data_IF_248759710460
#
_entry.id   IF_248759710460
#
_cell.length_a   1.000
_cell.length_b   1.000
_cell.length_c   1.000
_cell.angle_alpha   90.00
_cell.angle_beta   90.00
_cell.angle_gamma   90.00
#
_symmetry.space_group_name_H-M   'P 1'
#
loop_
_entity.id
_entity.type
_entity.pdbx_description
1 polymer ?
#
# COMPACT_ATOMS: atom_id res chain seq x y z
N UNK A 1 21.43 -27.76 52.12
CA UNK A 1 20.80 -26.90 51.22
C UNK A 1 19.79 -27.70 49.94
N UNK A 2 18.40 -27.27 50.22
CA UNK A 2 17.15 -27.40 49.39
C UNK A 2 17.21 -28.08 48.39
N UNK A 3 16.58 -29.38 48.78
CA UNK A 3 15.49 -29.86 48.22
C UNK A 3 14.63 -29.86 46.56
N UNK A 4 14.42 -31.15 46.37
CA UNK A 4 13.23 -31.90 45.55
C UNK A 4 12.79 -31.05 44.66
N UNK A 5 12.93 -31.13 43.39
CA UNK A 5 11.59 -31.39 42.09
C UNK A 5 10.95 -32.46 42.20
N UNK A 6 9.63 -32.25 42.32
CA UNK A 6 8.47 -33.02 41.85
C UNK A 6 7.36 -32.06 40.95
N UNK A 7 7.14 -33.42 39.87
CA UNK A 7 6.84 -32.62 39.03
C UNK A 7 4.87 -32.69 39.32
N UNK A 8 3.96 -31.62 39.00
CA UNK A 8 2.74 -31.48 38.77
C UNK A 8 2.26 -31.47 37.35
N UNK A 9 1.32 -32.60 36.32
CA UNK A 9 0.45 -32.13 35.78
C UNK A 9 -0.61 -31.83 36.55
N UNK A 10 -0.92 -30.81 35.45
CA UNK A 10 -2.36 -30.31 35.68
C UNK A 10 -3.32 -30.15 34.58
N UNK A 11 -4.07 -30.99 34.08
CA UNK A 11 -4.97 -31.15 32.97
C UNK A 11 -6.24 -30.03 33.55
N UNK A 12 -6.75 -28.57 32.99
CA UNK A 12 -8.38 -28.44 33.39
C UNK A 12 -8.73 -28.58 32.11
N UNK A 13 -10.01 -29.09 31.88
CA UNK A 13 -10.94 -28.42 30.78
C UNK A 13 -11.58 -27.08 31.34
N UNK A 14 -11.80 -26.47 30.05
CA UNK A 14 -13.04 -25.32 29.64
C UNK A 14 -13.41 -25.47 28.19
N UNK A 15 -14.96 -25.91 28.66
CA UNK A 15 -15.99 -24.76 27.98
C UNK A 15 -16.53 -24.79 26.48
N UNK A 16 -17.57 -25.70 25.50
CA UNK A 16 -18.27 -25.25 24.99
C UNK A 16 -18.98 -24.05 24.92
N UNK A 17 -18.53 -23.30 24.00
CA UNK A 17 -19.07 -21.32 23.94
C UNK A 17 -19.84 -21.26 22.08
N UNK A 18 -20.65 -21.85 22.18
CA UNK A 18 -21.29 -21.56 21.01
C UNK A 18 -21.42 -19.65 21.15
N UNK A 19 -20.83 -19.22 20.00
CA UNK A 19 -20.96 -17.83 19.52
C UNK A 19 -21.36 -17.52 17.77
N UNK A 20 -22.68 -17.72 17.64
CA UNK A 20 -23.47 -16.99 16.70
C UNK A 20 -22.75 -15.58 16.65
N UNK A 21 -22.08 -15.53 15.25
CA UNK A 21 -21.25 -13.82 15.03
C UNK A 21 -20.69 -14.30 13.40
N UNK A 22 -22.29 -14.18 12.88
CA UNK A 22 -21.93 -13.75 10.95
C UNK A 22 -21.23 -12.58 11.42
N UNK A 23 -20.43 -12.66 10.85
CA UNK A 23 -19.50 -11.55 9.89
C UNK A 23 -18.04 -11.93 8.92
N UNK A 24 -19.01 -11.62 8.17
CA UNK A 24 -18.28 -11.82 6.84
C UNK A 24 -16.99 -10.87 6.39
N UNK A 25 -15.85 -11.12 7.21
CA UNK A 25 -14.77 -10.59 7.27
C UNK A 25 -14.21 -11.38 6.02
N UNK A 26 -14.00 -11.13 5.02
CA UNK A 26 -12.90 -11.57 4.09
C UNK A 26 -11.98 -12.13 4.25
N UNK A 27 -12.08 -13.41 4.30
CA UNK A 27 -10.90 -14.08 4.38
C UNK A 27 -9.80 -13.19 3.82
N UNK A 28 -8.77 -12.83 4.76
CA UNK A 28 -7.37 -13.09 4.39
C UNK A 28 -7.10 -14.02 4.59
N UNK A 29 -6.39 -14.67 3.69
CA UNK A 29 -6.48 -16.52 3.42
C UNK A 29 -4.63 -15.92 4.35
N UNK A 30 -4.12 -16.10 4.99
CA UNK A 30 -3.21 -16.37 5.96
C UNK A 30 -2.48 -17.92 5.22
N UNK A 31 -1.55 -17.58 4.09
CA UNK A 31 -1.06 -18.67 3.42
C UNK A 31 -0.33 -18.97 4.62
N UNK A 32 -0.41 -20.06 5.18
CA UNK A 32 0.23 -20.86 5.91
C UNK A 32 1.90 -21.04 5.64
N UNK A 33 2.95 -20.49 6.26
CA UNK A 33 4.35 -20.67 5.75
C UNK A 33 4.59 -21.92 5.89
N UNK A 34 5.04 -22.48 4.89
CA UNK A 34 4.98 -24.15 5.10
C UNK A 34 7.04 -24.15 5.04
N UNK A 35 7.55 -25.14 6.39
CA UNK A 35 8.98 -25.54 7.06
C UNK A 35 9.80 -25.50 5.80
N UNK A 36 9.40 -25.93 4.40
CA UNK A 36 10.05 -26.22 3.32
C UNK A 36 10.30 -25.05 2.70
N UNK A 37 10.06 -23.64 2.73
CA UNK A 37 10.19 -22.51 2.73
C UNK A 37 10.49 -21.11 3.01
N UNK A 38 10.79 -21.24 4.18
CA UNK A 38 11.60 -20.55 5.06
C UNK A 38 13.11 -19.87 4.75
N UNK A 39 13.68 -20.85 4.06
CA UNK A 39 15.08 -20.43 3.86
C UNK A 39 15.50 -20.78 2.09
N UNK A 40 14.66 -21.01 1.59
CA UNK A 40 14.84 -21.09 0.36
C UNK A 40 15.05 -19.92 -0.71
N UNK A 41 15.30 -19.33 -1.92
CA UNK A 41 15.83 -18.54 -2.87
C UNK A 41 14.74 -17.92 -3.15
N UNK A 42 14.55 -16.32 -3.13
CA UNK A 42 13.35 -15.76 -3.90
C UNK A 42 13.51 -15.10 -5.03
N UNK A 43 13.60 -15.83 -6.30
CA UNK A 43 14.06 -14.64 -7.02
C UNK A 43 12.91 -13.82 -7.69
N UNK A 44 12.80 -12.57 -8.40
CA UNK A 44 12.14 -11.50 -8.84
C UNK A 44 11.69 -11.46 -10.31
N UNK A 45 11.33 -11.09 -10.97
CA UNK A 45 11.06 -10.82 -11.92
C UNK A 45 9.65 -10.18 -12.42
N UNK A 46 9.35 -9.27 -13.41
CA UNK A 46 8.45 -7.92 -13.94
C UNK A 46 8.16 -7.45 -13.31
N UNK A 47 9.02 -6.24 -12.79
CA UNK A 47 8.75 -5.19 -11.40
C UNK A 47 8.35 -4.30 -12.42
N UNK A 48 7.52 -3.35 -11.87
CA UNK A 48 6.51 -2.85 -12.52
C UNK A 48 6.47 -1.49 -11.38
N UNK A 49 6.92 -0.10 -11.61
CA UNK A 49 6.86 0.79 -10.86
C UNK A 49 5.87 1.80 -10.81
N UNK A 50 5.32 2.39 -11.01
CA UNK A 50 4.19 3.52 -11.51
C UNK A 50 3.43 4.34 -10.19
N UNK A 51 3.82 5.77 -11.03
CA UNK A 51 2.89 6.42 -9.75
C UNK A 51 0.95 6.43 -10.30
N UNK A 52 0.63 6.46 -9.06
CA UNK A 52 -0.86 5.89 -8.90
C UNK A 52 -1.64 6.95 -8.21
N UNK A 53 -2.67 7.80 -8.83
CA UNK A 53 -3.57 8.34 -7.82
C UNK A 53 -4.63 7.86 -6.80
N UNK A 54 -4.35 8.63 -5.55
CA UNK A 54 -5.06 7.98 -4.04
C UNK A 54 -5.88 9.09 -3.97
N UNK A 55 -5.70 10.08 -4.06
CA UNK A 55 -7.04 11.14 -3.94
C UNK A 55 -6.96 12.36 -4.45
N UNK A 56 -7.96 12.77 -4.54
CA UNK A 56 -7.80 14.64 -5.64
C UNK A 56 -8.86 14.98 -4.87
N UNK A 57 -8.71 16.68 -4.76
CA UNK A 57 -9.61 17.59 -3.77
C UNK A 57 -10.54 18.17 -5.37
N UNK A 58 -12.02 18.75 -4.16
CA UNK A 58 -12.62 19.36 -5.53
C UNK A 58 -11.94 20.50 -5.68
N UNK A 59 -12.55 21.54 -6.43
CA UNK A 59 -12.14 22.71 -7.35
C UNK A 59 -12.35 23.41 -6.03
N UNK A 60 -11.29 24.94 -6.42
CA UNK A 60 -11.78 25.52 -4.72
C UNK A 60 -10.93 26.78 -5.97
N UNK A 61 -12.32 28.25 -5.72
CA UNK A 61 -12.13 29.40 -6.68
C UNK A 61 -10.76 30.29 -5.39
N UNK A 62 -9.96 30.63 -5.50
CA UNK A 62 -8.62 31.44 -4.95
C UNK A 62 -8.49 32.60 -5.67
N UNK A 63 -8.66 33.69 -5.08
CA UNK A 63 -8.71 35.29 -5.27
C UNK A 63 -6.90 35.19 -5.04
N UNK A 64 -6.64 36.67 -5.61
CA UNK A 64 -5.53 37.07 -5.69
C UNK A 64 -4.69 37.52 -4.11
N UNK A 65 -5.92 37.48 -2.96
CA UNK A 65 -5.44 37.86 -1.81
C UNK A 65 -5.56 37.23 -0.92
N UNK A 66 -6.30 35.74 -1.31
CA UNK A 66 -6.43 34.92 -0.13
C UNK A 66 -5.30 34.23 0.33
N UNK A 67 -4.25 34.16 -0.32
CA UNK A 67 -2.97 33.46 0.49
C UNK A 67 -2.71 32.41 0.47
N UNK A 68 -2.75 31.52 1.58
CA UNK A 68 -2.85 30.10 1.79
C UNK A 68 -4.32 29.58 2.16
N UNK A 69 -3.69 28.68 0.74
CA UNK A 69 -5.23 27.55 0.76
C UNK A 69 -5.57 26.46 0.83
N UNK A 70 -6.20 25.79 2.16
CA UNK A 70 -6.16 24.39 2.23
C UNK A 70 -7.70 23.84 1.31
N UNK A 71 -6.98 22.55 0.78
CA UNK A 71 -7.25 21.43 0.16
C UNK A 71 -7.31 20.32 1.12
N UNK A 72 -8.70 19.57 0.71
CA UNK A 72 -8.92 18.21 1.73
C UNK A 72 -9.56 17.35 0.46
N UNK A 73 -8.41 16.85 0.03
CA UNK A 73 -8.46 15.63 -1.36
C UNK A 73 -9.43 14.45 -0.57
N UNK A 74 -10.20 13.86 -1.41
CA UNK A 74 -10.74 12.98 -1.18
C UNK A 74 -10.74 12.19 -2.09
N UNK A 75 -10.39 10.75 -0.92
CA UNK A 75 -10.01 9.31 -1.39
C UNK A 75 -10.27 8.98 -2.71
N UNK A 76 -9.85 8.59 -4.18
CA UNK A 76 -10.07 8.01 -5.76
C UNK A 76 -10.21 6.72 -5.82
N UNK A 77 -8.76 5.95 -4.54
CA UNK A 77 -8.27 4.69 -4.92
C UNK A 77 -7.62 4.23 -3.51
N UNK A 78 -7.02 3.26 -3.01
CA UNK A 78 -6.88 2.67 -2.12
C UNK A 78 -5.67 1.60 -2.63
N UNK A 79 -4.50 1.47 -2.28
CA UNK A 79 -3.80 0.63 -2.20
C UNK A 79 -3.22 -0.54 -1.17
N UNK A 80 -3.36 -1.26 -1.14
CA UNK A 80 -3.27 -2.72 -0.29
C UNK A 80 -2.18 -3.64 -0.65
N UNK A 81 -1.03 -3.35 0.27
CA UNK A 81 0.16 -4.87 0.45
C UNK A 81 -0.25 -5.82 0.35
N UNK A 82 -0.43 -6.57 -0.63
CA UNK A 82 -0.85 -8.16 -0.51
C UNK A 82 0.06 -9.22 -1.51
N UNK A 83 0.40 -10.13 -0.94
CA UNK A 83 1.55 -11.23 -1.67
C UNK A 83 0.38 -12.33 -2.02
N UNK A 84 0.37 -13.00 -2.98
CA UNK A 84 -0.50 -13.83 -3.63
C UNK A 84 0.53 -15.12 -4.31
N UNK A 85 0.37 -16.19 -3.93
CA UNK A 85 1.48 -17.13 -4.14
C UNK A 85 0.88 -19.10 -4.56
N UNK A 86 0.77 -19.77 -5.57
CA UNK A 86 0.30 -20.89 -5.79
C UNK A 86 0.85 -22.12 -4.13
N UNK A 87 -0.34 -22.35 -3.27
CA UNK A 87 0.41 -23.19 -2.09
C UNK A 87 0.71 -22.57 -1.15
N UNK A 88 1.46 -23.32 0.00
CA UNK A 88 1.95 -22.97 0.66
C UNK A 88 3.31 -22.12 0.35
N UNK A 89 3.76 -21.43 0.91
CA UNK A 89 5.25 -20.53 0.34
C UNK A 89 6.29 -19.86 1.56
N UNK A 90 6.71 -18.67 1.17
CA UNK A 90 7.62 -17.97 2.12
C UNK A 90 6.31 -17.33 2.72
N UNK A 91 6.99 -16.10 4.14
CA UNK A 91 5.80 -15.86 4.61
C UNK A 91 6.06 -14.28 4.07
N UNK A 92 4.96 -13.89 3.55
CA UNK A 92 4.34 -12.13 3.46
C UNK A 92 5.52 -11.45 3.90
N UNK A 93 6.14 -11.47 5.44
CA UNK A 93 7.40 -10.69 5.99
C UNK A 93 8.34 -10.75 4.80
N UNK A 94 8.80 -12.07 4.87
CA UNK A 94 9.73 -12.55 3.91
C UNK A 94 9.97 -12.13 2.61
N UNK A 95 8.49 -11.98 2.33
CA UNK A 95 8.76 -11.66 0.72
C UNK A 95 8.45 -9.96 0.36
N UNK A 96 7.98 -9.38 1.34
CA UNK A 96 8.42 -7.85 1.06
C UNK A 96 9.81 -7.47 1.63
N UNK A 97 10.25 -8.18 2.48
CA UNK A 97 11.81 -8.08 2.59
C UNK A 97 12.51 -8.27 1.40
N UNK A 98 12.92 -9.55 1.32
CA UNK A 98 13.66 -9.77 0.14
C UNK A 98 13.04 -8.64 -1.37
N UNK A 99 11.69 -8.47 -1.36
CA UNK A 99 11.80 -7.35 -2.41
C UNK A 99 12.52 -5.59 -2.12
N UNK A 100 11.95 -5.47 -0.99
CA UNK A 100 13.31 -4.10 -0.75
C UNK A 100 14.54 -4.56 -0.81
N UNK A 101 14.85 -5.70 -0.33
CA UNK A 101 16.45 -5.85 -1.00
C UNK A 101 17.03 -5.87 -2.57
N UNK A 102 15.84 -6.19 -2.94
CA UNK A 102 15.68 -6.92 -4.60
C UNK A 102 15.94 -5.24 -5.16
N UNK A 103 15.35 -4.68 -4.68
CA UNK A 103 14.97 -2.96 -5.15
C UNK A 103 15.79 -1.97 -4.75
N UNK A 104 16.95 -2.40 -3.87
CA UNK A 104 17.79 -1.48 -3.00
C UNK A 104 17.51 -1.01 -2.09
N UNK A 105 16.25 -1.24 -1.80
CA UNK A 105 15.81 -0.09 -0.55
C UNK A 105 15.70 -0.33 0.62
N UNK A 106 15.84 0.40 1.79
CA UNK A 106 15.26 -0.31 3.38
C UNK A 106 14.40 -0.87 3.40
N UNK A 107 14.13 -1.85 4.36
CA UNK A 107 12.96 -2.70 4.78
C UNK A 107 11.81 -2.22 5.19
N UNK A 108 11.73 -0.93 5.65
CA UNK A 108 10.73 0.10 6.12
C UNK A 108 10.04 0.81 4.88
N UNK A 109 10.67 0.71 3.37
CA UNK A 109 10.51 2.14 2.61
C UNK A 109 9.02 1.28 1.77
N UNK A 110 8.59 -0.25 1.76
CA UNK A 110 8.01 -0.66 1.58
C UNK A 110 7.05 -0.66 2.09
N UNK A 111 5.65 -0.58 1.82
CA UNK A 111 4.19 -0.49 2.72
C UNK A 111 4.04 -2.11 2.99
N UNK A 112 3.23 -2.54 3.97
CA UNK A 112 3.89 -3.80 4.25
C UNK A 112 2.29 -4.29 4.70
N UNK A 113 1.63 -5.71 4.65
CA UNK A 113 0.39 -6.11 4.23
C UNK A 113 -0.24 -4.98 6.14
N UNK A 114 -1.37 -4.74 5.85
CA UNK A 114 -1.87 -3.56 6.88
C UNK A 114 -1.77 -1.98 7.13
N UNK A 115 -0.91 -1.83 6.09
CA UNK A 115 -0.74 -0.46 5.99
C UNK A 115 -0.79 -0.02 4.46
N UNK A 116 -2.19 0.25 4.69
CA UNK A 116 -2.71 1.23 3.44
C UNK A 116 -2.14 2.13 3.14
N UNK A 117 -2.54 2.86 1.52
CA UNK A 117 -2.12 4.30 1.01
C UNK A 117 -3.05 5.37 1.54
N UNK A 118 -4.19 4.92 2.13
CA UNK A 118 -4.87 5.84 2.89
C UNK A 118 -4.16 6.99 3.97
N UNK A 119 -2.78 6.35 4.74
CA UNK A 119 -2.34 6.91 5.75
C UNK A 119 -1.58 8.13 4.91
N UNK A 120 -1.42 8.21 3.68
CA UNK A 120 -0.69 8.98 2.45
C UNK A 120 -1.74 10.14 1.78
N UNK A 121 -3.05 10.16 2.22
CA UNK A 121 -3.84 10.83 2.28
C UNK A 121 -3.94 12.25 3.42
N UNK A 122 -3.44 13.08 3.00
CA UNK A 122 -3.06 14.34 4.29
C UNK A 122 -3.77 15.59 3.27
N UNK A 123 -4.25 17.03 4.12
CA UNK A 123 -4.52 17.83 3.83
C UNK A 123 -3.32 18.74 3.30
N UNK A 124 -4.00 19.57 2.06
CA UNK A 124 -2.94 20.23 1.91
C UNK A 124 -2.89 21.70 1.74
N UNK A 125 -1.81 22.51 2.40
CA UNK A 125 -1.99 24.07 2.62
C UNK A 125 -0.65 24.69 1.54
N UNK A 126 -1.53 24.71 1.08
CA UNK A 126 -0.68 25.69 -0.21
C UNK A 126 -0.89 27.59 -0.14
N UNK A 127 0.40 27.79 -0.78
CA UNK A 127 -0.02 29.14 -1.04
C UNK A 127 0.44 29.67 -2.56
N UNK A 128 -1.16 30.57 -2.67
CA UNK A 128 -0.76 30.52 -4.11
C UNK A 128 -0.30 31.88 -4.52
N UNK A 129 0.07 32.89 -5.38
CA UNK A 129 0.51 33.44 -6.00
C UNK A 129 -0.49 34.03 -7.33
N UNK A 130 -1.56 34.44 -7.29
CA UNK A 130 -2.66 34.45 -7.87
C UNK A 130 -3.95 33.72 -8.51
N UNK A 131 -5.11 34.55 -9.08
CA UNK A 131 -6.82 33.92 -8.84
C UNK A 131 -6.95 33.03 -10.17
N UNK A 132 -7.99 31.64 -9.68
CA UNK A 132 -8.09 31.01 -10.65
C UNK A 132 -8.72 29.76 -9.46
N UNK A 133 -9.05 28.69 -10.48
CA UNK A 133 -9.69 27.96 -10.08
C UNK A 133 -8.77 26.31 -9.41
N UNK A 134 -8.63 26.15 -8.67
CA UNK A 134 -7.00 24.92 -8.01
C UNK A 134 -7.85 23.93 -7.99
N UNK A 135 -6.96 22.60 -7.94
CA UNK A 135 -7.25 21.07 -7.10
C UNK A 135 -5.97 21.00 -6.72
N UNK A 136 -5.98 19.98 -5.57
CA UNK A 136 -4.54 19.10 -5.31
C UNK A 136 -5.00 17.65 -5.78
N UNK A 137 -3.70 17.14 -5.88
CA UNK A 137 -4.04 16.19 -6.29
C UNK A 137 -2.85 15.05 -5.41
N UNK A 138 -3.19 13.88 -4.65
CA UNK A 138 -2.04 12.82 -3.75
C UNK A 138 -2.02 11.44 -4.97
N UNK A 139 -0.83 11.15 -5.09
CA UNK A 139 -0.19 10.12 -5.77
C UNK A 139 0.64 8.79 -4.85
N UNK A 140 1.02 8.03 -4.94
CA UNK A 140 2.40 6.90 -4.40
C UNK A 140 2.50 6.36 -5.46
N UNK A 141 3.87 5.71 -5.19
CA UNK A 141 4.81 4.57 -6.10
C UNK A 141 4.16 3.49 -6.28
N UNK A 142 3.28 2.88 -6.58
CA UNK A 142 2.54 1.26 -6.77
C UNK A 142 3.93 0.34 -7.49
N UNK A 143 3.54 -0.54 -6.44
CA UNK A 143 5.12 -1.73 -6.98
C UNK A 143 4.30 -2.98 -7.14
N UNK A 144 4.17 -3.93 -8.24
CA UNK A 144 3.98 -4.60 -8.67
C UNK A 144 4.92 -5.65 -8.90
N UNK A 145 5.65 -6.86 -8.28
CA UNK A 145 6.07 -7.70 -8.84
C UNK A 145 5.83 -9.07 -8.78
N UNK A 146 6.29 -10.01 -9.45
CA UNK A 146 6.01 -11.44 -9.70
C UNK A 146 7.33 -12.49 -8.97
N UNK A 147 7.22 -13.18 -8.60
CA UNK A 147 8.16 -13.88 -7.96
C UNK A 147 8.55 -15.39 -8.27
N UNK A 148 9.40 -15.81 -7.76
CA UNK A 148 9.46 -17.47 -8.26
C UNK A 148 10.35 -17.84 -6.47
N UNK A 149 10.42 -18.63 -5.92
CA UNK A 149 10.90 -19.58 -4.56
C UNK A 149 10.91 -20.84 -4.36
N UNK A 150 12.23 -21.31 -4.28
CA UNK A 150 12.50 -22.38 -4.08
C UNK A 150 12.04 -22.84 -2.74
N UNK A 151 11.33 -23.97 -2.66
CA UNK A 151 10.31 -24.91 -1.62
C UNK A 151 10.70 -26.18 -1.21
N UNK A 152 12.25 -26.49 -1.14
CA UNK A 152 12.89 -28.04 -1.15
C UNK A 152 12.36 -28.80 -2.09
N UNK A 153 12.56 -28.35 -3.14
CA UNK A 153 12.71 -28.43 -4.59
C UNK A 153 11.21 -28.71 -5.42
N UNK A 154 10.25 -28.19 -4.84
CA UNK A 154 8.91 -27.53 -5.47
C UNK A 154 8.81 -25.98 -5.59
N UNK A 155 8.96 -25.66 -6.73
CA UNK A 155 8.82 -24.18 -6.94
C UNK A 155 7.42 -23.33 -6.85
N UNK A 156 7.43 -22.37 -5.73
CA UNK A 156 6.05 -21.56 -5.54
C UNK A 156 6.24 -20.45 -6.30
N UNK A 157 4.95 -19.91 -6.88
CA UNK A 157 5.06 -19.14 -8.32
C UNK A 157 3.89 -18.04 -7.36
N UNK A 158 4.81 -16.70 -7.30
CA UNK A 158 2.95 -15.57 -7.21
C UNK A 158 3.60 -14.20 -7.15
N UNK A 159 2.91 -13.53 -6.64
CA UNK A 159 3.79 -12.03 -6.49
C UNK A 159 3.29 -11.28 -5.55
N UNK A 160 3.24 -10.28 -5.83
CA UNK A 160 3.47 -8.85 -4.76
C UNK A 160 3.17 -7.79 -5.03
N UNK A 161 1.83 -7.10 -4.64
CA UNK A 161 1.53 -5.74 -4.78
C UNK A 161 2.16 -4.70 -3.40
N UNK A 162 2.55 -3.71 -3.90
CA UNK A 162 2.97 -2.89 -2.64
C UNK A 162 2.70 -1.52 -3.09
N UNK A 163 3.32 -0.72 -2.18
CA UNK A 163 2.93 1.19 -2.33
C UNK A 163 4.17 1.73 -1.85
N UNK A 164 5.18 2.28 -1.88
CA UNK A 164 5.85 3.40 -1.46
C UNK A 164 5.60 4.79 -1.96
N UNK A 165 6.24 5.47 -0.60
CA UNK A 165 6.29 7.36 -1.05
C UNK A 165 4.90 8.05 -1.54
N UNK A 166 5.38 9.17 -1.22
CA UNK A 166 3.62 10.26 -1.59
C UNK A 166 4.43 10.90 -2.95
N UNK A 167 3.08 11.50 -3.21
CA UNK A 167 3.57 12.79 -4.87
C UNK A 167 2.26 13.52 -4.37
N UNK A 168 2.50 14.99 -4.59
CA UNK A 168 1.32 15.84 -4.80
C UNK A 168 1.57 16.85 -5.96
N UNK A 169 0.62 17.28 -6.83
CA UNK A 169 0.22 18.01 -7.38
C UNK A 169 -0.95 19.17 -7.07
N UNK A 170 -0.48 20.62 -7.31
CA UNK A 170 -1.57 21.27 -7.87
C UNK A 170 -1.88 21.75 -9.02
N UNK A 171 -3.19 21.93 -9.52
CA UNK A 171 -3.48 21.95 -11.01
C UNK A 171 -4.47 22.86 -10.77
N UNK A 172 -4.75 23.89 -12.11
CA UNK A 172 -5.58 24.89 -12.33
C UNK A 172 -6.55 24.65 -13.19
N UNK A 173 -7.41 24.55 -13.02
CA UNK A 173 -8.62 23.97 -13.65
C UNK A 173 -8.59 25.35 -15.36
N UNK A 174 -9.36 24.91 -16.35
CA UNK A 174 -8.94 25.24 -17.59
C UNK A 174 -7.54 25.57 -18.00
N UNK A 175 -6.66 25.26 -17.56
CA UNK A 175 -5.37 25.31 -18.49
C UNK A 175 -4.89 23.75 -18.25
N UNK A 176 -4.39 23.26 -19.35
CA UNK A 176 -4.06 22.07 -20.11
C UNK A 176 -2.69 21.73 -19.05
N UNK A 177 -3.26 20.70 -18.29
CA UNK A 177 -1.71 20.02 -17.11
C UNK A 177 -0.65 19.40 -18.27
N UNK A 178 -0.43 19.43 -19.71
CA UNK A 178 0.25 18.53 -20.36
C UNK A 178 1.51 19.43 -20.80
N UNK A 179 2.20 20.34 -19.89
CA UNK A 179 2.85 21.67 -19.63
C UNK A 179 4.11 20.84 -18.73
N UNK A 180 5.04 21.31 -18.18
CA UNK A 180 6.10 20.56 -17.52
C UNK A 180 5.60 20.21 -15.94
N UNK A 181 5.53 19.12 -16.37
CA UNK A 181 4.94 18.46 -15.02
C UNK A 181 3.57 16.99 -14.99
N UNK A 182 2.83 17.33 -16.02
CA UNK A 182 1.56 16.51 -16.04
C UNK A 182 1.54 15.91 -17.36
N UNK A 183 3.00 16.04 -17.67
CA UNK A 183 2.82 14.12 -18.72
C UNK A 183 2.67 12.86 -17.99
N UNK A 184 2.77 13.20 -16.78
CA UNK A 184 2.28 11.76 -15.81
C UNK A 184 1.23 11.20 -15.96
N UNK A 185 0.75 10.00 -16.22
CA UNK A 185 -0.81 9.32 -16.11
C UNK A 185 -1.34 9.99 -15.16
N UNK A 186 -1.03 10.15 -13.86
CA UNK A 186 -1.65 9.91 -12.23
C UNK A 186 -2.08 11.54 -12.24
N UNK A 187 -1.55 12.88 -13.32
CA UNK A 187 -1.81 14.12 -13.15
C UNK A 187 -3.29 14.43 -14.32
N UNK A 188 -3.09 13.74 -15.11
CA UNK A 188 -3.98 13.80 -16.40
C UNK A 188 -5.52 13.09 -15.66
N UNK A 189 -5.46 11.65 -15.46
CA UNK A 189 -6.21 11.43 -14.11
C UNK A 189 -7.00 12.44 -13.32
N UNK A 190 -6.00 12.85 -12.54
CA UNK A 190 -6.45 13.74 -11.44
C UNK A 190 -7.05 15.39 -11.93
N UNK A 191 -7.00 15.84 -12.78
CA UNK A 191 -7.52 16.98 -13.92
C UNK A 191 -8.76 16.50 -13.69
N UNK A 192 -8.62 15.30 -15.10
CA UNK A 192 -9.71 14.54 -15.61
C UNK A 192 -11.34 14.59 -14.19
N UNK A 193 -11.07 14.08 -13.48
CA UNK A 193 -11.45 13.30 -12.38
C UNK A 193 -12.40 15.17 -11.52
N UNK A 194 -11.64 16.51 -11.44
CA UNK A 194 -12.36 17.08 -10.55
C UNK A 194 -12.40 18.61 -11.51
N UNK A 195 -11.54 18.67 -12.72
CA UNK A 195 -11.99 20.01 -13.15
C UNK A 195 -12.73 19.55 -14.83
N UNK A 196 -12.87 18.29 -14.89
CA UNK A 196 -13.42 18.24 -16.52
C UNK A 196 -12.72 17.36 -17.43
N UNK A 197 -12.99 17.13 -19.01
CA UNK A 197 -12.60 17.12 -19.87
C UNK A 197 -12.70 18.38 -20.78
#
# INVERSE_FOLDING_TARGET
MKTSAVLLCAAVFLVAGCRVGGSDSASVTRTTAGPACADGEIRWAGVTEERRLIAVSRPVDVDEKDGKIRFSPVRVRELEPKAEMSGEGPSAGRLFASLGEHLGWEADTLARPGRSSAAAERDDVVDYDGAGTFVSARAVRAVDASFVADCSGTPVHGSVSSWHGSSGASLQCGVDPSGEGGKEPWVAEAYALACGS
#
